data_IF_310269955085
#
_entry.id   IF_310269955085
#
_cell.length_a   1.000
_cell.length_b   1.000
_cell.length_c   1.000
_cell.angle_alpha   90.00
_cell.angle_beta   90.00
_cell.angle_gamma   90.00
#
_symmetry.space_group_name_H-M   'P 1'
#
loop_
_entity.id
_entity.type
_entity.pdbx_description
1 polymer ?
#
# COMPACT_ATOMS: atom_id res chain seq x y z
N UNK A 1 -0.50 8.38 -23.78
CA UNK A 1 0.32 9.18 -22.84
C UNK A 1 -0.97 9.35 -21.94
N UNK A 2 0.17 9.73 -20.19
CA UNK A 2 -1.06 10.17 -19.58
C UNK A 2 -2.05 11.97 -20.11
N UNK A 3 -2.87 11.85 -19.53
CA UNK A 3 -3.68 12.98 -20.22
C UNK A 3 -4.13 14.02 -18.76
N UNK A 4 -3.40 15.14 -18.60
CA UNK A 4 -3.21 15.81 -17.64
C UNK A 4 -5.02 16.00 -17.21
N UNK A 5 -6.04 16.62 -18.58
CA UNK A 5 -7.38 16.92 -18.65
C UNK A 5 -8.10 15.84 -17.81
N UNK A 6 -7.97 14.46 -18.33
CA UNK A 6 -9.06 13.31 -17.79
C UNK A 6 -7.98 12.89 -16.39
N UNK A 7 -6.99 13.37 -15.87
CA UNK A 7 -6.63 12.89 -14.20
C UNK A 7 -7.78 13.18 -13.44
N UNK A 8 -7.92 14.30 -13.07
CA UNK A 8 -9.11 14.47 -11.93
C UNK A 8 -10.61 13.68 -12.63
N UNK A 9 -11.02 13.95 -13.74
CA UNK A 9 -12.34 13.02 -14.00
C UNK A 9 -12.16 11.45 -13.89
N UNK A 10 -10.95 10.95 -13.65
CA UNK A 10 -10.48 9.39 -13.58
C UNK A 10 -10.32 9.16 -11.97
N UNK A 11 -9.95 10.27 -11.56
CA UNK A 11 -9.97 10.19 -9.71
C UNK A 11 -11.34 10.02 -9.20
N UNK A 12 -12.40 11.00 -10.11
CA UNK A 12 -13.59 11.00 -9.41
C UNK A 12 -14.70 9.61 -9.73
N UNK A 13 -14.09 9.26 -11.09
CA UNK A 13 -14.95 7.79 -11.20
C UNK A 13 -14.35 6.95 -10.55
N UNK A 14 -13.35 6.73 -9.86
CA UNK A 14 -12.62 5.60 -9.14
C UNK A 14 -12.89 5.96 -7.47
N UNK A 15 -13.47 6.94 -7.57
CA UNK A 15 -13.94 7.46 -5.98
C UNK A 15 -15.52 7.34 -5.89
N UNK A 16 -16.69 6.95 -6.89
CA UNK A 16 -17.41 7.24 -6.95
C UNK A 16 -17.96 6.04 -6.19
N UNK A 17 -19.43 5.58 -5.88
CA UNK A 17 -19.81 5.17 -5.02
C UNK A 17 -19.94 3.83 -5.91
N UNK A 18 -19.66 2.51 -4.83
CA UNK A 18 -19.67 0.95 -5.60
C UNK A 18 -18.28 0.85 -7.09
N UNK A 19 -17.77 1.73 -7.64
CA UNK A 19 -16.90 1.67 -8.25
C UNK A 19 -15.77 0.73 -8.03
N UNK A 20 -15.36 0.86 -6.44
CA UNK A 20 -14.76 -0.42 -5.99
C UNK A 20 -15.25 -1.81 -5.90
N UNK A 21 -16.35 -2.08 -6.08
CA UNK A 21 -17.36 -3.18 -5.71
C UNK A 21 -17.76 -4.08 -7.31
N UNK A 22 -17.71 -3.28 -8.13
CA UNK A 22 -17.88 -3.37 -9.40
C UNK A 22 -16.66 -3.98 -9.71
N UNK A 23 -15.18 -3.27 -9.24
CA UNK A 23 -14.06 -3.86 -10.15
C UNK A 23 -13.69 -5.02 -8.82
N UNK A 24 -13.59 -5.29 -7.48
CA UNK A 24 -13.33 -6.27 -6.88
C UNK A 24 -14.48 -7.51 -7.60
N UNK A 25 -15.40 -7.50 -8.06
CA UNK A 25 -16.66 -8.52 -8.46
C UNK A 25 -16.02 -8.60 -9.91
N UNK A 26 -15.58 -7.66 -10.80
CA UNK A 26 -15.00 -8.06 -11.88
C UNK A 26 -13.59 -9.07 -11.53
N UNK A 27 -12.59 -8.52 -10.55
CA UNK A 27 -11.49 -9.19 -10.50
C UNK A 27 -11.26 -10.59 -9.06
N UNK A 28 -12.48 -10.64 -8.90
CA UNK A 28 -13.18 -12.45 -8.29
C UNK A 28 -13.17 -13.08 -9.57
N UNK A 29 -13.26 -12.78 -11.21
CA UNK A 29 -13.06 -13.79 -11.87
C UNK A 29 -11.61 -13.66 -12.78
N UNK A 30 -11.07 -12.84 -11.96
CA UNK A 30 -9.65 -12.80 -12.88
C UNK A 30 -8.98 -14.01 -12.76
N UNK A 31 -8.18 -14.03 -14.17
CA UNK A 31 -7.44 -15.69 -13.84
C UNK A 31 -6.02 -15.39 -13.16
N UNK A 32 -5.88 -14.38 -13.35
CA UNK A 32 -4.10 -13.88 -11.99
C UNK A 32 -4.16 -14.08 -10.62
N UNK A 33 -5.04 -13.18 -10.36
CA UNK A 33 -6.20 -13.11 -9.12
C UNK A 33 -5.74 -14.33 -8.61
N UNK A 34 -6.93 -15.27 -9.30
CA UNK A 34 -7.29 -16.73 -8.81
C UNK A 34 -5.36 -17.59 -8.76
N UNK A 35 -5.02 -17.46 -9.81
CA UNK A 35 -3.62 -18.19 -9.72
C UNK A 35 -2.94 -18.02 -8.51
N UNK A 36 -2.47 -16.38 -8.55
CA UNK A 36 -1.34 -16.06 -7.21
C UNK A 36 -2.02 -17.09 -6.11
N UNK A 37 -3.63 -16.95 -5.81
CA UNK A 37 -4.48 -17.38 -4.47
C UNK A 37 -3.78 -18.81 -4.51
N UNK A 38 -4.15 -19.72 -5.28
CA UNK A 38 -3.94 -20.84 -5.59
C UNK A 38 -2.56 -21.53 -5.49
N UNK A 39 -1.36 -20.56 -5.93
CA UNK A 39 0.31 -20.57 -5.55
C UNK A 39 0.42 -20.36 -4.15
N UNK A 40 -0.14 -19.36 -3.80
CA UNK A 40 -0.39 -18.73 -2.23
C UNK A 40 -0.92 -20.16 -1.07
N UNK A 41 -2.16 -20.69 -1.40
CA UNK A 41 -2.16 -21.76 -0.42
C UNK A 41 -1.82 -22.63 -0.53
N UNK A 42 -0.86 -23.09 -1.81
CA UNK A 42 -0.17 -24.61 -1.93
C UNK A 42 1.33 -24.19 -1.09
N UNK A 43 1.45 -23.13 -1.44
CA UNK A 43 2.52 -22.51 -0.72
C UNK A 43 2.88 -23.24 0.72
N UNK A 44 1.69 -22.15 1.28
CA UNK A 44 0.79 -22.33 2.70
C UNK A 44 1.02 -23.45 3.49
N UNK A 45 0.41 -24.81 2.37
CA UNK A 45 0.03 -26.23 3.03
C UNK A 45 1.47 -26.68 2.84
N UNK A 46 2.16 -26.83 1.98
CA UNK A 46 3.86 -27.29 1.69
C UNK A 46 4.61 -26.70 2.80
N UNK A 47 4.63 -25.86 3.19
CA UNK A 47 5.40 -25.14 4.31
C UNK A 47 5.05 -25.93 5.87
N UNK A 48 6.22 -26.58 6.60
CA UNK A 48 6.03 -27.25 7.36
C UNK A 48 5.89 -26.73 8.95
N UNK A 49 6.43 -25.21 8.71
CA UNK A 49 6.26 -23.93 9.58
C UNK A 49 6.08 -22.62 9.42
N UNK A 50 5.45 -21.86 10.22
CA UNK A 50 5.56 -20.52 9.79
C UNK A 50 6.89 -19.73 9.28
N UNK A 51 7.99 -19.87 9.68
CA UNK A 51 9.08 -19.54 9.01
C UNK A 51 9.46 -20.02 7.82
N UNK A 52 8.98 -21.06 7.10
CA UNK A 52 8.99 -21.41 5.59
C UNK A 52 8.07 -20.90 4.59
N UNK A 53 6.82 -20.82 5.19
CA UNK A 53 6.03 -19.71 4.62
C UNK A 53 6.06 -18.80 4.71
N UNK A 54 6.75 -17.62 5.48
CA UNK A 54 7.04 -16.46 4.93
C UNK A 54 8.45 -16.27 4.45
N UNK A 55 9.38 -17.31 4.85
CA UNK A 55 10.18 -17.10 3.07
C UNK A 55 9.54 -17.22 1.94
N UNK A 56 8.45 -17.93 1.28
CA UNK A 56 8.20 -18.25 0.40
C UNK A 56 7.87 -17.08 -0.25
N UNK A 57 8.25 -16.43 -1.70
CA UNK A 57 7.70 -15.30 -2.48
C UNK A 57 6.73 -15.24 -2.89
N UNK A 58 6.32 -16.57 -3.15
CA UNK A 58 4.61 -16.41 -3.38
C UNK A 58 3.63 -16.16 -2.11
N UNK A 59 3.92 -16.85 -1.13
CA UNK A 59 3.26 -15.98 0.03
C UNK A 59 3.84 -14.34 0.96
N UNK A 60 4.91 -14.46 0.46
CA UNK A 60 5.30 -12.70 1.00
C UNK A 60 4.43 -11.78 0.02
N UNK A 61 4.30 -12.49 -1.48
CA UNK A 61 3.82 -11.27 -2.65
C UNK A 61 1.69 -11.32 -2.35
N UNK A 62 1.22 -12.21 -1.80
CA UNK A 62 -0.02 -12.46 -1.73
C UNK A 62 -0.10 -11.74 -0.06
N UNK A 63 0.58 -11.95 0.82
CA UNK A 63 0.33 -11.26 2.25
C UNK A 63 0.75 -9.73 2.60
N UNK A 64 2.15 -9.74 1.82
CA UNK A 64 1.99 -8.34 1.80
C UNK A 64 1.32 -7.56 0.77
N UNK A 65 1.08 -8.13 -0.43
CA UNK A 65 0.65 -6.78 -1.43
C UNK A 65 -0.79 -6.75 -0.80
N UNK A 66 -1.50 -7.93 -0.08
CA UNK A 66 -3.19 -7.45 -0.19
C UNK A 66 -3.23 -6.61 1.55
N UNK A 67 -2.17 -6.73 2.71
CA UNK A 67 -2.09 -6.12 3.73
C UNK A 67 -1.41 -4.52 3.17
N UNK A 68 -1.23 -4.30 1.61
CA UNK A 68 -0.83 -3.02 1.65
C UNK A 68 0.78 -2.48 1.78
N UNK A 69 1.43 -3.70 2.08
CA UNK A 69 3.06 -3.62 1.93
C UNK A 69 3.89 -3.79 1.02
N UNK A 70 3.39 -3.76 -0.59
CA UNK A 70 4.04 -4.12 -1.52
C UNK A 70 4.93 -4.02 -1.71
N UNK A 71 6.11 -2.94 -1.29
CA UNK A 71 7.33 -2.45 -1.27
C UNK A 71 8.15 -3.31 -0.26
N UNK A 72 7.41 -4.14 0.63
CA UNK A 72 8.13 -4.81 1.44
C UNK A 72 8.23 -6.13 1.05
N UNK A 73 7.62 -6.69 -0.47
CA UNK A 73 8.30 -7.89 -0.91
C UNK A 73 9.52 -7.98 -0.95
N UNK A 74 10.55 -8.92 -0.56
CA UNK A 74 11.23 -9.62 -0.78
C UNK A 74 12.53 -9.06 0.42
N UNK A 75 11.78 -8.62 1.47
CA UNK A 75 12.56 -7.95 2.70
C UNK A 75 12.38 -9.33 3.84
N UNK A 76 12.72 -10.30 3.49
CA UNK A 76 12.35 -11.72 4.39
C UNK A 76 12.73 -11.12 5.83
N UNK A 77 14.07 -10.77 5.93
CA UNK A 77 14.35 -10.63 7.81
C UNK A 77 13.51 -9.63 8.24
N UNK A 78 12.77 -8.38 7.44
CA UNK A 78 11.95 -7.76 8.39
C UNK A 78 10.50 -8.34 8.26
N UNK A 79 10.21 -8.93 7.11
CA UNK A 79 8.72 -9.44 6.87
C UNK A 79 8.57 -10.56 8.50
N UNK A 80 9.78 -11.44 8.36
CA UNK A 80 9.54 -12.48 9.46
C UNK A 80 9.70 -11.55 10.60
N UNK A 81 10.59 -11.01 11.01
CA UNK A 81 10.40 -10.15 12.34
C UNK A 81 8.72 -9.16 12.43
N UNK A 82 8.87 -8.61 11.61
CA UNK A 82 7.64 -8.06 11.71
C UNK A 82 6.06 -8.46 12.00
N UNK A 83 6.13 -9.43 10.71
CA UNK A 83 5.11 -10.60 11.06
C UNK A 83 4.25 -11.19 12.31
N UNK A 84 5.69 -11.18 12.75
CA UNK A 84 5.87 -12.54 14.36
C UNK A 84 5.96 -11.57 14.97
N UNK A 85 6.12 -10.30 15.33
CA UNK A 85 6.55 -9.36 16.61
C UNK A 85 4.80 -9.23 17.51
N UNK A 86 4.57 -9.11 18.41
CA UNK A 86 3.23 -8.96 19.71
C UNK A 86 3.03 -7.11 19.14
N UNK A 87 2.21 -7.02 18.22
CA UNK A 87 1.64 -5.70 18.06
C UNK A 87 1.05 -4.70 19.38
N UNK A 88 0.76 -5.89 20.23
CA UNK A 88 0.71 -4.99 21.62
C UNK A 88 1.60 -4.20 22.10
N UNK A 89 3.12 -5.07 22.29
CA UNK A 89 3.76 -4.49 22.79
C UNK A 89 4.47 -3.58 22.74
N UNK A 90 4.10 -2.22 23.62
CA UNK A 90 4.34 -0.85 23.45
C UNK A 90 5.87 -0.34 23.11
N UNK A 91 7.00 -1.10 23.54
CA UNK A 91 8.27 -1.49 23.68
C UNK A 91 9.08 -2.06 22.59
N UNK A 92 8.24 -2.83 21.87
CA UNK A 92 8.02 -4.06 20.82
C UNK A 92 8.94 -3.22 19.12
N UNK A 93 9.70 -4.64 18.10
CA UNK A 93 9.63 -3.79 17.18
C UNK A 93 8.50 -2.77 16.22
N UNK A 94 7.03 -3.16 16.51
CA UNK A 94 6.27 -2.85 15.83
C UNK A 94 5.81 -1.45 16.36
N UNK A 95 6.31 -0.81 17.73
CA UNK A 95 5.88 0.12 18.19
C UNK A 95 6.99 0.85 17.37
N UNK A 96 8.39 0.47 17.41
CA UNK A 96 9.28 1.48 17.11
C UNK A 96 9.43 1.83 15.26
N UNK A 97 8.27 0.84 14.62
CA UNK A 97 8.60 1.38 12.78
C UNK A 97 7.75 2.52 12.73
N UNK A 98 8.94 3.20 12.01
CA UNK A 98 7.62 4.59 10.85
C UNK A 98 6.49 4.34 10.69
N UNK A 99 6.80 2.77 9.79
CA UNK A 99 5.63 2.49 8.49
C UNK A 99 4.39 1.74 9.70
N UNK A 100 3.48 2.49 9.42
CA UNK A 100 2.56 1.45 10.99
C UNK A 100 1.65 0.41 10.27
N UNK A 101 1.77 0.57 9.01
CA UNK A 101 1.26 -0.58 7.80
C UNK A 101 1.68 -1.99 8.31
N UNK A 102 3.00 -2.27 8.84
CA UNK A 102 3.36 -3.12 9.83
C UNK A 102 3.02 -3.61 10.95
N UNK A 103 2.46 -2.78 11.80
CA UNK A 103 1.71 -3.05 12.88
C UNK A 103 0.26 -3.32 12.64
N UNK A 104 -0.16 -2.72 11.60
CA UNK A 104 -1.76 -3.19 11.10
C UNK A 104 -1.91 -4.70 10.30
N UNK A 105 -0.90 -4.94 9.66
CA UNK A 105 -0.48 -5.99 9.15
C UNK A 105 -0.57 -7.51 10.11
N UNK A 106 0.18 -7.19 11.21
CA UNK A 106 0.65 -8.30 12.76
C UNK A 106 -0.76 -7.97 13.27
N UNK A 107 -1.52 -7.38 13.23
CA UNK A 107 -2.80 -7.25 14.15
C UNK A 107 -3.96 -7.83 13.24
N UNK A 108 -3.97 -8.04 11.91
CA UNK A 108 -4.65 -8.62 10.91
C UNK A 108 -4.55 -9.76 11.04
N UNK A 109 -3.40 -10.67 11.34
CA UNK A 109 -3.15 -11.77 11.08
C UNK A 109 -2.92 -12.07 12.47
N UNK A 110 -2.26 -11.81 13.28
CA UNK A 110 -2.15 -12.58 15.06
C UNK A 110 -1.15 -13.65 14.52
N UNK A 111 0.32 -13.55 14.12
CA UNK A 111 0.97 -15.02 13.47
C UNK A 111 1.34 -14.98 14.97
N UNK A 112 2.23 -14.03 15.71
CA UNK A 112 2.66 -14.73 17.06
C UNK A 112 1.97 -14.99 17.68
N UNK A 113 0.62 -15.01 17.63
CA UNK A 113 -0.35 -16.58 18.28
C UNK A 113 -0.95 -17.58 17.68
N UNK A 114 -0.96 -17.01 16.63
CA UNK A 114 -1.89 -18.57 15.69
C UNK A 114 -0.97 -19.24 14.74
N UNK A 115 0.43 -18.72 14.58
CA UNK A 115 1.22 -19.34 14.03
C UNK A 115 1.00 -19.54 12.46
N UNK A 116 1.29 -20.70 11.64
CA UNK A 116 0.99 -20.86 10.61
C UNK A 116 -0.58 -21.44 10.22
N UNK A 117 -1.29 -21.49 11.14
CA UNK A 117 -2.54 -21.81 11.20
C UNK A 117 -3.58 -20.37 11.27
N UNK A 118 -2.96 -19.51 11.53
CA UNK A 118 -3.70 -18.02 10.55
C UNK A 118 -3.74 -18.35 8.99
N UNK A 119 -2.54 -18.30 8.22
CA UNK A 119 -2.22 -18.55 6.88
C UNK A 119 -3.09 -19.68 6.48
N UNK A 120 -3.55 -20.89 7.18
CA UNK A 120 -4.27 -21.44 6.54
C UNK A 120 -6.16 -21.54 7.19
N UNK A 121 -6.06 -19.92 7.73
CA UNK A 121 -7.87 -20.06 7.84
C UNK A 121 -8.38 -19.18 6.91
N UNK A 122 -9.78 -19.87 6.71
CA UNK A 122 -10.55 -19.54 5.12
C UNK A 122 -10.59 -18.24 5.46
N UNK A 123 -11.21 -17.70 6.87
CA UNK A 123 -11.35 -16.40 6.82
C UNK A 123 -10.38 -15.28 6.41
N UNK A 124 -8.90 -15.67 7.39
CA UNK A 124 -8.07 -14.62 6.64
C UNK A 124 -7.19 -14.86 5.39
N UNK A 125 -7.52 -16.35 4.28
CA UNK A 125 -7.30 -16.51 2.94
C UNK A 125 -8.43 -15.69 2.24
N UNK A 126 -9.80 -15.43 2.34
CA UNK A 126 -10.67 -14.68 1.80
C UNK A 126 -10.39 -13.17 2.03
N UNK A 127 -9.73 -12.46 3.24
CA UNK A 127 -9.52 -11.21 3.35
C UNK A 127 -8.50 -10.73 2.10
N UNK A 128 -7.44 -11.84 2.60
CA UNK A 128 -5.72 -11.55 1.68
C UNK A 128 -6.41 -11.84 -0.01
N UNK A 129 -7.56 -12.47 -0.58
CA UNK A 129 -8.21 -12.73 -1.46
C UNK A 129 -8.58 -11.25 -1.91
N UNK A 130 -8.82 -10.74 -1.10
CA UNK A 130 -9.95 -9.08 -1.05
C UNK A 130 -9.02 -8.21 -0.96
N UNK A 131 -8.37 -8.11 -0.21
CA UNK A 131 -6.72 -7.22 -0.41
C UNK A 131 -5.79 -6.84 -1.40
N UNK A 132 -6.02 -8.25 -2.09
CA UNK A 132 -5.41 -8.64 -3.83
C UNK A 132 -6.13 -8.38 -4.62
N UNK A 133 -7.18 -8.16 -4.60
CA UNK A 133 -8.31 -8.08 -5.39
C UNK A 133 -8.30 -6.15 -5.75
N UNK A 134 -8.15 -5.66 -4.17
CA UNK A 134 -8.21 -4.22 -3.83
C UNK A 134 -6.54 -3.85 -4.40
N UNK A 135 -5.71 -4.27 -4.57
CA UNK A 135 -4.39 -3.90 -4.61
C UNK A 135 -4.12 -4.00 -6.51
N UNK A 136 -4.91 -4.68 -6.60
CA UNK A 136 -4.55 -5.41 -8.36
C UNK A 136 -5.50 -3.66 -9.17
N UNK A 137 -6.89 -3.34 -8.42
CA UNK A 137 -7.23 -2.69 -9.48
C UNK A 137 -6.48 -1.27 -9.07
N UNK A 138 -6.12 -1.11 -8.11
CA UNK A 138 -5.41 0.03 -8.06
C UNK A 138 -4.01 0.18 -8.87
N UNK A 139 -3.60 -1.08 -9.13
CA UNK A 139 -2.46 -0.98 -10.00
C UNK A 139 -2.98 -0.71 -11.78
N UNK A 140 -4.34 -1.54 -12.17
CA UNK A 140 -4.90 -1.27 -12.84
C UNK A 140 -5.18 0.10 -13.40
N UNK A 141 -5.68 0.97 -12.10
CA UNK A 141 -6.27 2.23 -12.08
C UNK A 141 -4.65 3.09 -12.30
N UNK A 142 -3.65 3.00 -11.84
CA UNK A 142 -2.12 3.84 -11.97
C UNK A 142 -1.66 3.62 -13.42
N UNK A 143 -1.80 2.43 -14.15
CA UNK A 143 -1.64 1.45 -15.57
C UNK A 143 -2.35 2.79 -16.64
N UNK A 144 -3.83 2.69 -16.07
CA UNK A 144 -4.48 3.92 -16.78
C UNK A 144 -4.32 5.30 -16.73
N UNK A 145 -3.86 5.72 -15.76
CA UNK A 145 -3.59 7.17 -15.13
C UNK A 145 -2.62 7.00 -14.01
N UNK A 146 -1.50 7.71 -13.88
CA UNK A 146 -0.45 7.63 -13.07
C UNK A 146 -0.57 7.97 -11.82
N UNK A 147 -1.12 7.52 -10.63
CA UNK A 147 -1.37 8.31 -9.46
C UNK A 147 -2.38 8.05 -8.80
N UNK A 148 -3.58 7.65 -9.57
CA UNK A 148 -4.93 6.88 -9.48
C UNK A 148 -5.13 5.95 -7.99
N UNK A 149 -4.38 5.15 -7.99
CA UNK A 149 -3.67 4.28 -6.85
C UNK A 149 -3.52 4.49 -5.56
N UNK A 150 -2.63 5.48 -5.94
CA UNK A 150 -2.05 6.11 -4.64
C UNK A 150 -2.98 7.08 -3.83
N UNK A 151 -3.42 7.97 -4.73
CA UNK A 151 -4.82 9.41 -4.70
C UNK A 151 -5.74 8.52 -3.90
N UNK A 152 -6.58 7.06 -3.78
CA UNK A 152 -7.21 6.32 -3.27
C UNK A 152 -6.66 5.75 -2.03
N UNK A 153 -5.64 5.27 -2.10
CA UNK A 153 -5.05 4.78 -0.30
C UNK A 153 -4.64 6.42 0.03
N UNK A 154 -4.46 7.23 -0.53
CA UNK A 154 -4.36 8.57 0.25
C UNK A 154 -5.44 8.71 1.00
N UNK A 155 -6.63 8.73 0.17
CA UNK A 155 -7.94 9.35 0.44
C UNK A 155 -8.82 8.31 1.99
N UNK A 156 -7.80 7.15 2.30
CA UNK A 156 -8.19 6.23 3.15
C UNK A 156 -7.33 6.24 4.02
N UNK A 157 -6.64 6.89 4.60
CA UNK A 157 -5.51 6.34 5.15
C UNK A 157 -5.04 7.89 5.40
N UNK A 158 -5.84 9.28 5.03
CA UNK A 158 -4.60 10.86 5.61
C UNK A 158 -5.41 10.97 6.57
N UNK A 159 -6.33 10.38 6.87
CA UNK A 159 -7.47 10.73 8.21
C UNK A 159 -6.26 10.35 9.53
N UNK A 160 -5.39 8.96 9.71
CA UNK A 160 -4.75 8.63 10.77
C UNK A 160 -3.40 9.36 10.36
N UNK A 161 -2.67 10.33 9.96
CA UNK A 161 -1.55 10.94 9.70
C UNK A 161 -1.48 12.24 10.59
N UNK A 162 -1.34 12.37 11.71
CA UNK A 162 -1.30 13.50 13.14
C UNK A 162 -0.01 14.22 12.46
N UNK A 163 1.17 13.62 12.54
CA UNK A 163 2.03 14.25 12.37
C UNK A 163 3.25 14.03 11.00
N UNK A 164 3.96 15.37 10.65
CA UNK A 164 4.55 15.16 9.51
C UNK A 164 5.69 13.52 9.44
N UNK A 165 5.76 13.25 10.27
CA UNK A 165 6.37 11.63 10.58
C UNK A 165 5.90 10.67 10.63
N UNK A 166 4.38 10.83 10.81
CA UNK A 166 2.99 9.67 10.08
C UNK A 166 3.33 9.56 8.58
N UNK A 167 3.19 10.90 7.94
CA UNK A 167 3.08 11.06 6.60
C UNK A 167 4.56 10.67 5.79
N UNK A 168 5.68 11.06 6.83
CA UNK A 168 7.07 10.31 5.91
C UNK A 168 7.11 8.73 6.25
N UNK A 169 6.46 8.40 7.35
CA UNK A 169 6.40 7.05 7.20
C UNK A 169 5.48 6.13 6.67
N UNK A 170 4.61 6.57 5.88
CA UNK A 170 3.78 5.86 4.97
C UNK A 170 4.43 6.15 4.14
N UNK A 171 5.02 5.22 2.72
CA UNK A 171 5.19 5.45 1.73
C UNK A 171 4.40 6.24 0.25
N UNK A 172 2.85 5.87 0.96
CA UNK A 172 2.08 6.26 -0.05
C UNK A 172 1.29 7.81 0.29
N UNK A 173 1.32 7.93 1.75
CA UNK A 173 1.29 9.04 2.31
C UNK A 173 2.55 10.28 2.03
N UNK A 174 3.51 9.66 1.94
CA UNK A 174 4.63 9.88 1.52
C UNK A 174 4.74 10.88 0.15
N UNK A 175 4.43 9.90 -0.67
CA UNK A 175 4.74 10.23 -2.56
C UNK A 175 3.59 11.29 -2.37
N UNK A 176 2.32 10.93 -2.13
CA UNK A 176 1.32 11.52 -2.27
C UNK A 176 1.12 13.26 -2.18
N UNK A 177 1.84 13.50 -0.69
CA UNK A 177 1.94 14.95 0.06
C UNK A 177 3.16 15.11 -0.45
N UNK A 178 4.52 14.67 -1.26
CA UNK A 178 5.63 15.51 -1.26
C UNK A 178 5.40 15.59 -2.92
N UNK A 179 4.50 14.80 -3.90
CA UNK A 179 3.94 15.15 -4.99
C UNK A 179 3.40 16.34 -4.96
N UNK A 180 2.37 16.02 -4.34
CA UNK A 180 1.16 17.36 -4.59
C UNK A 180 1.62 18.64 -3.89
N UNK A 181 2.26 18.50 -3.49
CA UNK A 181 3.71 20.08 -2.57
C UNK A 181 4.54 20.50 -3.78
N UNK A 182 4.60 19.41 -4.88
CA UNK A 182 6.01 19.62 -6.07
C UNK A 182 7.39 19.65 -5.03
N UNK A 183 7.06 19.02 -3.82
CA UNK A 183 8.80 18.55 -3.45
C UNK A 183 9.59 17.54 -4.01
N UNK A 184 10.65 17.94 -4.62
CA UNK A 184 11.61 16.77 -5.06
C UNK A 184 11.75 15.75 -4.50
N UNK A 185 12.05 14.56 -5.47
CA UNK A 185 11.90 13.59 -4.60
C UNK A 185 13.53 13.21 -4.14
N UNK A 186 14.58 13.50 -4.65
CA UNK A 186 15.86 13.40 -3.68
C UNK A 186 15.88 14.48 -2.45
N UNK A 187 14.76 15.06 -1.35
CA UNK A 187 14.64 15.24 -0.56
C UNK A 187 14.52 14.26 0.40
N UNK A 188 14.52 12.58 0.19
CA UNK A 188 14.40 11.81 0.73
C UNK A 188 15.92 11.59 1.14
N UNK A 189 17.24 12.21 0.66
CA UNK A 189 18.26 11.97 1.06
C UNK A 189 18.58 13.00 2.61
N UNK A 190 17.84 13.57 2.81
CA UNK A 190 17.78 15.08 3.63
C UNK A 190 17.65 14.02 5.16
N UNK A 191 17.77 14.80 6.66
CA UNK A 191 17.18 14.30 7.34
C UNK A 191 15.77 14.44 7.72
N UNK A 192 15.21 13.54 7.92
CA UNK A 192 13.86 13.61 8.70
C UNK A 192 13.26 14.25 8.94
N UNK A 193 14.33 15.41 9.85
CA UNK A 193 13.67 16.50 9.96
C UNK A 193 13.55 17.78 9.21
N UNK A 194 14.57 18.00 8.69
CA UNK A 194 14.29 18.04 7.36
C UNK A 194 13.03 18.59 6.06
N UNK A 195 13.12 16.98 6.14
CA UNK A 195 11.92 16.90 5.29
C UNK A 195 10.38 16.77 5.86
N UNK A 196 10.30 16.79 7.42
CA UNK A 196 8.96 17.34 8.22
C UNK A 196 9.25 18.64 7.86
N UNK A 197 10.19 19.74 8.01
CA UNK A 197 9.72 21.01 8.04
C UNK A 197 9.54 21.37 6.53
N UNK A 198 10.06 20.93 5.57
CA UNK A 198 9.65 20.92 3.73
C UNK A 198 8.27 20.84 4.14
N UNK A 199 7.57 19.84 4.38
CA UNK A 199 6.05 19.40 4.71
C UNK A 199 4.89 20.37 5.74
N UNK A 200 5.45 20.85 7.03
CA UNK A 200 4.66 22.06 7.45
C UNK A 200 5.23 22.81 6.73
N UNK A 201 6.10 23.50 6.40
CA UNK A 201 5.66 24.70 5.90
C UNK A 201 5.17 25.20 4.86
N UNK A 202 4.66 24.15 4.17
CA UNK A 202 3.45 24.12 2.75
C UNK A 202 1.92 23.68 3.10
N UNK A 203 2.19 22.74 4.20
CA UNK A 203 0.45 22.23 4.59
C UNK A 203 0.77 21.97 6.17
N UNK A 204 -0.70 22.53 6.77
CA UNK A 204 -1.12 22.33 7.69
C UNK A 204 -1.60 21.19 7.96
N UNK A 205 -1.30 20.33 8.64
CA UNK A 205 -1.25 18.97 9.04
C UNK A 205 -2.70 19.03 9.78
N UNK A 206 -3.25 19.96 10.24
CA UNK A 206 -4.77 19.77 10.96
C UNK A 206 -5.55 19.43 9.80
N UNK A 207 -4.77 19.52 8.32
CA UNK A 207 -6.36 19.59 7.27
C UNK A 207 -6.56 18.40 6.52
N UNK A 208 -5.25 17.05 7.16
CA UNK A 208 -5.62 15.68 6.73
C UNK A 208 -6.35 15.46 7.46
N UNK A 209 -7.48 16.28 8.44
CA UNK A 209 -8.57 15.70 9.30
C UNK A 209 -10.17 16.30 8.51
N UNK A 210 -9.34 16.47 7.62
CA UNK A 210 -10.97 17.44 6.69
C UNK A 210 -10.49 16.88 5.53
N UNK A 211 -11.97 15.66 5.06
CA UNK A 211 -11.97 15.18 3.65
C UNK A 211 -11.89 16.43 2.79
N UNK A 212 -12.56 17.49 2.43
CA UNK A 212 -12.36 18.30 1.50
C UNK A 212 -10.96 18.24 1.14
N UNK A 213 -10.20 18.99 1.94
CA UNK A 213 -8.75 19.14 2.13
C UNK A 213 -8.16 17.93 1.31
N UNK A 214 -8.39 16.60 2.23
CA UNK A 214 -7.77 15.22 1.57
C UNK A 214 -8.05 15.59 -0.21
N UNK A 215 -9.58 15.40 -0.39
CA UNK A 215 -9.54 15.58 -1.80
C UNK A 215 -8.80 16.56 -2.68
N UNK A 216 -8.55 17.55 -2.20
CA UNK A 216 -7.90 18.85 -2.75
C UNK A 216 -6.20 18.22 -2.80
N UNK A 217 -5.84 17.94 -2.07
CA UNK A 217 -4.46 17.45 -2.67
C UNK A 217 -4.16 15.98 -3.26
N UNK A 218 -4.90 15.42 -2.92
CA UNK A 218 -5.40 13.89 -3.72
C UNK A 218 -5.45 14.32 -5.52
N UNK A 219 -6.23 15.47 -5.79
CA UNK A 219 -6.51 16.22 -7.40
C UNK A 219 -5.05 16.80 -7.89
N UNK A 220 -4.42 17.06 -6.77
CA UNK A 220 -3.00 18.02 -6.93
C UNK A 220 -1.55 16.76 -6.90
N UNK A 221 -2.31 15.78 -6.47
CA UNK A 221 -1.05 15.02 -6.97
C UNK A 221 -1.22 14.20 -7.98
N UNK A 222 -2.32 13.67 -8.47
CA UNK A 222 -2.77 12.85 -9.63
C UNK A 222 -3.04 13.87 -10.82
N UNK A 223 -2.78 15.27 -10.83
CA UNK A 223 -2.22 16.21 -11.61
C UNK A 223 -0.52 16.44 -11.61
N UNK A 224 0.40 16.20 -10.43
CA UNK A 224 1.52 16.55 -10.84
C UNK A 224 2.10 15.08 -11.53
N UNK A 225 1.87 14.03 -11.19
CA UNK A 225 1.49 12.65 -11.66
C UNK A 225 1.34 12.68 -13.00
N UNK A 226 0.40 13.19 -13.65
CA UNK A 226 -0.31 12.90 -14.70
C UNK A 226 1.44 14.22 -15.76
N UNK A 227 1.26 15.27 -15.23
CA UNK A 227 2.30 16.08 -15.90
C UNK A 227 3.51 15.52 -16.43
N UNK A 228 4.26 14.54 -15.59
CA UNK A 228 5.65 14.51 -15.37
C UNK A 228 6.39 15.12 -14.46
N UNK A 229 5.76 16.00 -14.02
CA UNK A 229 6.91 16.57 -13.21
C UNK A 229 7.44 16.16 -11.50
N UNK A 230 6.27 14.49 -11.50
CA UNK A 230 6.73 13.97 -10.55
C UNK A 230 7.99 12.84 -11.45
N UNK A 231 9.19 13.53 -11.23
CA UNK A 231 10.61 13.04 -11.62
C UNK A 231 10.50 11.11 -10.99
N UNK A 232 10.36 10.03 -12.03
CA UNK A 232 11.34 9.02 -11.97
C UNK A 232 10.48 8.11 -10.68
N UNK A 233 9.39 7.11 -11.28
CA UNK A 233 9.98 6.02 -11.25
C UNK A 233 7.88 4.88 -12.00
N UNK A 234 8.51 4.89 -13.25
CA UNK A 234 7.88 3.77 -13.49
C UNK A 234 7.71 2.31 -12.81
N UNK A 235 6.82 2.24 -12.13
CA UNK A 235 6.86 0.94 -11.43
C UNK A 235 7.39 -0.18 -12.53
N UNK A 236 8.67 -0.61 -12.11
CA UNK A 236 8.69 -2.03 -12.65
C UNK A 236 7.93 -2.85 -13.23
N UNK A 237 7.80 -2.34 -14.39
CA UNK A 237 6.78 -3.84 -14.99
C UNK A 237 7.69 -5.54 -14.62
N UNK A 238 6.50 -5.58 -13.67
CA UNK A 238 6.74 -7.15 -13.37
C UNK A 238 6.50 -7.59 -14.63
N UNK A 239 8.16 -8.53 -15.22
CA UNK A 239 7.69 -9.20 -16.43
C UNK A 239 7.33 -10.09 -16.41
N UNK A 240 6.25 -10.28 -16.99
CA UNK A 240 5.11 -11.57 -16.88
C UNK A 240 6.06 -12.98 -17.05
N UNK A 241 6.36 -13.69 -16.03
CA UNK A 241 7.20 -14.98 -16.12
C UNK A 241 5.70 -15.81 -16.69
N UNK A 242 6.17 -16.01 -17.77
CA UNK A 242 5.66 -17.28 -19.25
C UNK A 242 6.96 -17.65 -18.81
N UNK A 243 7.38 -19.04 -18.21
CA UNK A 243 7.92 -20.32 -18.47
C UNK A 243 7.57 -21.47 -17.50
#
# INVERSE_FOLDING_TARGET
>A
MADLAGAIPALRRALAPGAEDKALARLGRDPQVTRQMAQFTAAVEKAPDLRTALRDPRVQQVVLTALGLPDAVGQTGLVLRALTADPSDAKGLLARLPDKRWKGAAEALRLDQRGLAALRDPKVQASLAEGLKRATWRQELDATQPGLGDALLFEERAANAKTAYDVLGDPVLRRVVTGALGLPQQIVVQPVETQARAITSRLDLAKLQNPREVARLAERYVLAAAGGTGGGTASARLPGLLA
#
